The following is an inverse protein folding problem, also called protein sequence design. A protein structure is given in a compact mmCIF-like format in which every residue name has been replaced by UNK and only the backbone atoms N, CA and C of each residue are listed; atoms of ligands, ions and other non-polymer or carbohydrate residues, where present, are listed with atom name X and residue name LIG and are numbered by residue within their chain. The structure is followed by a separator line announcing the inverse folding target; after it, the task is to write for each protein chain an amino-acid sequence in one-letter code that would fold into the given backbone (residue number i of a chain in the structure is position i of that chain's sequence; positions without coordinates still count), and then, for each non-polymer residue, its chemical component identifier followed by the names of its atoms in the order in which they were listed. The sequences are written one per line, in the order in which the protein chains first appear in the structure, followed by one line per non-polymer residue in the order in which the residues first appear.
data_IF_502718556359
#
_entry.id   IF_502718556359
#
_cell.length_a   1.000
_cell.length_b   1.000
_cell.length_c   1.000
_cell.angle_alpha   90.00
_cell.angle_beta   90.00
_cell.angle_gamma   90.00
#
_symmetry.space_group_name_H-M   'P 1'
#
loop_
_entity.id
_entity.type
_entity.pdbx_description
1 polymer ?
#
# COMPACT_ATOMS: atom_id res chain seq x y z
N UNK A 1 7.33 -9.00 13.79
CA UNK A 1 6.48 -9.59 11.72
C UNK A 1 7.24 -8.88 10.96
N UNK A 2 6.69 -8.78 9.99
CA UNK A 2 7.25 -7.84 8.48
C UNK A 2 5.74 -7.40 8.24
N UNK A 3 5.53 -6.18 8.16
CA UNK A 3 4.55 -5.35 7.41
C UNK A 3 4.77 -5.04 5.93
N UNK A 4 3.88 -5.31 4.95
CA UNK A 4 3.59 -4.86 3.71
C UNK A 4 3.02 -3.83 3.66
N UNK A 5 3.49 -3.24 2.97
CA UNK A 5 2.77 -1.42 2.55
C UNK A 5 2.29 -1.56 1.23
N UNK A 6 0.92 -1.75 0.96
CA UNK A 6 0.36 -1.46 -0.47
C UNK A 6 0.29 -0.24 -1.40
N UNK A 7 0.99 0.25 -1.84
CA UNK A 7 0.62 1.27 -1.96
C UNK A 7 -0.37 1.00 -3.97
N UNK A 8 -1.57 1.35 -3.57
CA UNK A 8 -2.20 1.13 -4.62
C UNK A 8 -3.83 1.40 -4.62
N UNK A 9 -4.69 1.14 -4.85
CA UNK A 9 -5.99 1.50 -5.27
C UNK A 9 -6.90 1.61 -3.05
N UNK A 10 -5.96 1.24 -2.43
CA UNK A 10 -6.51 0.44 -1.62
C UNK A 10 -6.76 -0.88 -0.92
N UNK A 11 -6.97 -1.50 0.13
CA UNK A 11 -7.00 -2.89 0.78
C UNK A 11 -8.23 -3.02 1.68
N UNK A 12 -8.96 -3.58 0.89
CA UNK A 12 -10.49 -4.38 1.39
C UNK A 12 -10.14 -4.92 2.41
N UNK A 13 -10.07 -4.32 4.19
CA UNK A 13 -9.67 -4.50 5.34
C UNK A 13 -10.83 -6.17 5.75
N UNK A 14 -12.07 -6.37 5.50
CA UNK A 14 -13.03 -7.27 5.30
C UNK A 14 -12.76 -8.47 4.70
N UNK A 15 -11.96 -8.37 3.50
CA UNK A 15 -11.44 -9.70 2.63
C UNK A 15 -10.70 -11.10 3.42
N UNK A 16 -11.85 -12.05 3.35
CA UNK A 16 -11.29 -13.38 4.09
C UNK A 16 -10.23 -14.04 4.29
N UNK A 17 -8.71 -13.56 2.74
CA UNK A 17 -7.84 -13.80 2.79
C UNK A 17 -6.56 -13.11 3.49
N UNK A 18 -6.83 -11.85 4.73
CA UNK A 18 -6.07 -11.30 5.63
C UNK A 18 -6.47 -11.74 6.62
N UNK A 19 -7.55 -12.87 7.43
CA UNK A 19 -7.99 -12.86 8.60
C UNK A 19 -7.33 -11.72 9.64
N UNK A 20 -8.08 -10.57 9.45
CA UNK A 20 -7.90 -9.34 10.70
C UNK A 20 -6.23 -9.13 10.66
N UNK A 21 -5.51 -9.19 9.83
CA UNK A 21 -4.13 -8.73 9.26
C UNK A 21 -3.97 -7.20 8.79
N UNK A 22 -5.09 -7.14 8.21
CA UNK A 22 -4.93 -5.51 7.67
C UNK A 22 -5.63 -4.89 9.05
N UNK A 23 -4.41 -3.81 8.87
CA UNK A 23 -4.55 -2.48 10.33
C UNK A 23 -4.62 -1.68 9.23
N UNK A 24 -5.08 -0.24 9.62
CA UNK A 24 -5.59 0.96 9.05
C UNK A 24 -4.67 1.88 8.79
N UNK A 25 -4.53 1.84 7.27
CA UNK A 25 -3.63 2.62 7.02
C UNK A 25 -3.91 4.67 6.42
N UNK A 26 -3.54 5.14 4.88
CA UNK A 26 -4.08 6.15 4.70
C UNK A 26 -4.59 6.54 3.34
N UNK A 27 -5.04 7.81 2.84
CA UNK A 27 -5.05 7.69 1.57
C UNK A 27 -5.30 8.90 1.43
N UNK A 28 -4.33 9.17 0.15
CA UNK A 28 -3.80 10.64 -1.00
C UNK A 28 -4.92 10.54 -1.78
N UNK A 29 -6.06 9.92 -1.79
CA UNK A 29 -7.22 10.42 -3.05
C UNK A 29 -7.99 10.91 -2.40
N UNK A 30 -8.25 12.07 -3.54
CA UNK A 30 -9.50 12.93 -2.86
C UNK A 30 -10.75 12.44 -2.34
N UNK A 31 -11.41 12.60 -1.44
CA UNK A 31 -12.51 11.82 -1.74
C UNK A 31 -12.47 10.72 -1.09
N UNK A 32 -11.69 9.53 -1.60
CA UNK A 32 -11.55 8.05 -0.99
C UNK A 32 -11.08 7.52 0.38
N UNK A 33 -11.58 6.94 0.90
CA UNK A 33 -11.14 6.41 2.03
C UNK A 33 -9.83 5.58 2.12
N UNK A 34 -9.08 5.09 3.25
CA UNK A 34 -7.80 4.42 2.96
C UNK A 34 -8.24 2.92 3.02
N UNK A 35 -9.72 2.30 3.85
CA UNK A 35 -10.09 1.14 4.20
C UNK A 35 -11.16 0.55 3.07
N UNK A 36 -10.89 1.09 2.04
CA UNK A 36 -11.89 1.26 1.08
C UNK A 36 -11.34 1.17 -0.61
N UNK A 37 -11.25 -0.39 -1.01
CA UNK A 37 -10.64 -0.77 -2.47
C UNK A 37 -11.95 -0.41 -3.72
N UNK A 38 -12.44 0.58 -4.08
CA UNK A 38 -13.55 0.55 -5.19
C UNK A 38 -12.71 -0.06 -6.55
N UNK A 39 -11.73 -0.45 -6.65
CA UNK A 39 -10.96 -0.70 -8.01
C UNK A 39 -10.95 -2.45 -7.66
N UNK A 40 -10.04 -2.84 -6.72
CA UNK A 40 -10.01 -4.09 -6.72
C UNK A 40 -8.74 -4.39 -6.58
N UNK A 41 -7.76 -3.71 -7.33
CA UNK A 41 -6.46 -4.20 -7.79
C UNK A 41 -5.41 -3.82 -6.36
N UNK A 42 -5.56 -3.12 -5.77
CA UNK A 42 -5.11 -3.01 -4.21
C UNK A 42 -5.05 -4.28 -3.64
N UNK A 43 -6.73 -4.62 -3.44
CA UNK A 43 -6.78 -6.09 -2.52
C UNK A 43 -6.14 -7.05 -3.09
N UNK A 44 -6.19 -7.08 -5.02
CA UNK A 44 -5.70 -8.36 -5.44
C UNK A 44 -4.32 -8.53 -4.92
N UNK A 45 -3.53 -7.11 -5.30
CA UNK A 45 -1.96 -7.21 -5.12
C UNK A 45 -1.45 -7.90 -3.53
N UNK A 46 -2.84 -7.08 -2.84
CA UNK A 46 -2.32 -7.42 -1.51
C UNK A 46 -2.39 -8.71 -0.95
N UNK A 47 -3.54 -9.47 -1.53
CA UNK A 47 -3.63 -11.14 -1.27
C UNK A 47 -2.64 -12.20 -2.10
N UNK A 48 -2.01 -11.79 -3.13
CA UNK A 48 -0.39 -12.16 -4.33
C UNK A 48 0.71 -11.83 -2.65
N UNK A 49 0.49 -10.97 -2.45
CA UNK A 49 2.00 -10.72 -1.23
C UNK A 49 1.75 -11.47 0.55
N UNK A 50 0.51 -11.23 0.93
CA UNK A 50 0.04 -11.68 2.32
C UNK A 50 -1.20 -12.60 2.94
N UNK A 51 -1.86 -12.86 1.46
CA UNK A 51 -3.47 -14.17 1.62
C UNK A 51 -3.19 -14.93 2.05
N UNK A 52 -3.38 -15.40 3.33
CA UNK A 52 -3.96 -16.81 3.57
C UNK A 52 -3.91 -17.90 2.43
N UNK A 53 -4.59 -18.02 1.50
CA UNK A 53 -4.72 -19.07 0.39
C UNK A 53 -3.63 -18.62 -0.18
N UNK A 54 -3.42 -17.47 -1.02
CA UNK A 54 -2.95 -17.73 -2.14
C UNK A 54 -1.30 -16.84 -1.62
N UNK A 55 -1.07 -15.82 -0.62
CA UNK A 55 -0.31 -15.36 -0.02
C UNK A 55 1.04 -16.01 -0.23
N UNK A 56 2.40 -15.05 -0.65
CA UNK A 56 3.35 -15.66 -0.78
C UNK A 56 4.15 -15.28 1.19
N UNK A 57 3.57 -14.36 1.70
CA UNK A 57 4.45 -13.89 3.21
C UNK A 57 2.71 -14.09 4.04
N UNK A 58 2.03 -15.08 4.53
CA UNK A 58 1.06 -15.53 5.04
C UNK A 58 0.65 -15.23 6.54
N UNK A 59 1.61 -14.66 7.32
CA UNK A 59 2.02 -14.51 8.67
C UNK A 59 1.80 -12.39 8.40
N UNK A 60 2.18 -11.80 7.31
CA UNK A 60 2.73 -10.54 7.32
C UNK A 60 1.25 -9.79 7.93
N UNK A 61 1.90 -8.83 8.39
CA UNK A 61 0.68 -7.80 8.48
C UNK A 61 0.34 -6.78 7.63
N UNK A 62 -0.40 -6.23 6.95
CA UNK A 62 -0.65 -5.70 5.58
C UNK A 62 -1.37 -4.54 5.96
N UNK A 63 -1.14 -3.04 5.20
CA UNK A 63 -1.20 -2.03 5.41
C UNK A 63 -1.46 -1.01 3.92
N UNK A 64 -2.75 -0.97 3.48
CA UNK A 64 -3.30 -0.63 2.79
C UNK A 64 -3.06 1.02 2.49
N UNK A 65 -2.35 1.56 1.65
CA UNK A 65 -1.52 2.96 1.08
C UNK A 65 -2.37 3.73 -0.01
N UNK A 66 -3.56 3.79 0.15
CA UNK A 66 -4.39 4.35 -1.19
C UNK A 66 -3.92 5.82 -1.97
N UNK A 67 -2.93 5.56 -3.04
CA UNK A 67 -2.27 6.37 -3.92
C UNK A 67 -3.01 6.38 -4.97
N UNK A 68 -3.95 5.35 -5.77
CA UNK A 68 -4.69 5.68 -6.86
C UNK A 68 -6.38 5.49 -6.72
N UNK A 69 -7.20 5.86 -7.24
CA UNK A 69 -8.43 6.20 -6.99
C UNK A 69 -9.27 4.75 -7.38
N UNK A 70 -10.66 4.62 -7.62
CA UNK A 70 -11.51 3.64 -7.60
C UNK A 70 -11.44 3.09 -8.89
N UNK A 71 -10.99 4.42 -9.96
CA UNK A 71 -10.86 4.32 -11.34
C UNK A 71 -9.58 4.09 -11.63
N UNK A 72 -8.87 3.45 -10.80
CA UNK A 72 -6.66 3.26 -10.83
C UNK A 72 -6.11 4.11 -11.45
N UNK A 73 -6.55 5.08 -11.42
CA UNK A 73 -5.37 6.55 -11.53
C UNK A 73 -4.86 7.50 -10.32
N UNK A 74 -3.76 7.82 -10.35
CA UNK A 74 -3.42 8.70 -9.40
C UNK A 74 -2.34 9.91 -9.37
N UNK A 75 -2.22 10.39 -8.38
CA UNK A 75 -0.89 11.75 -9.35
C UNK A 75 0.71 11.31 -8.73
N UNK A 76 1.33 12.06 -9.13
CA UNK A 76 3.17 11.18 -8.82
C UNK A 76 2.92 12.13 -7.15
N UNK A 77 2.46 13.20 -7.25
CA UNK A 77 2.78 13.77 -5.26
C UNK A 77 1.88 12.48 -4.50
N UNK A 78 0.75 12.51 -4.98
CA UNK A 78 0.10 11.38 -4.30
C UNK A 78 0.94 10.26 -3.91
N UNK A 79 1.79 9.21 -4.73
CA UNK A 79 2.49 8.36 -4.94
C UNK A 79 3.97 8.53 -3.72
N UNK A 80 4.31 9.80 -3.95
CA UNK A 80 5.67 10.22 -3.50
C UNK A 80 5.26 10.31 -1.98
N UNK A 81 3.69 11.08 -1.06
CA UNK A 81 3.64 11.12 -0.06
C UNK A 81 3.16 9.74 0.92
N UNK A 82 2.58 8.84 -0.42
CA UNK A 82 2.47 7.42 0.17
C UNK A 82 3.59 6.48 0.16
N UNK A 83 4.88 6.78 -0.23
CA UNK A 83 5.96 6.70 0.18
C UNK A 83 6.58 6.96 1.13
N UNK A 84 6.62 8.14 1.28
CA UNK A 84 7.14 9.21 2.69
C UNK A 84 6.30 8.46 3.87
N UNK A 85 5.04 8.55 3.90
CA UNK A 85 4.08 7.68 4.85
C UNK A 85 4.35 6.51 5.37
N UNK A 86 4.51 5.64 3.96
CA UNK A 86 4.67 4.24 4.57
C UNK A 86 6.51 4.26 5.29
N UNK A 87 7.21 4.64 4.93
CA UNK A 87 8.85 4.69 5.55
C UNK A 87 8.98 5.30 7.38
N UNK A 88 8.03 6.86 6.69
CA UNK A 88 7.99 7.34 8.31
C UNK A 88 6.89 6.54 9.71
N UNK A 89 5.89 5.81 8.80
CA UNK A 89 5.17 5.09 9.62
C UNK A 89 6.04 3.65 9.95
N UNK A 90 6.63 2.59 9.42
CA UNK A 90 7.80 1.83 9.62
C UNK A 90 8.43 2.48 10.98
N UNK A 91 9.25 3.23 10.97
CA UNK A 91 10.04 3.91 11.56
C UNK A 91 9.19 4.04 12.95
N UNK A 92 8.37 4.84 12.74
CA UNK A 92 7.85 5.37 14.00
C UNK A 92 7.52 3.91 14.99
N UNK A 93 6.84 3.03 14.13
CA UNK A 93 6.51 2.02 14.73
C UNK A 93 7.22 0.61 15.45
N UNK A 94 9.17 0.95 15.12
CA UNK A 94 9.89 0.80 14.62
C UNK A 94 10.03 -0.96 14.20
N UNK A 95 9.43 -1.29 13.12
CA UNK A 95 9.25 -2.31 12.63
C UNK A 95 9.33 -2.57 11.25
N UNK A 96 10.18 -3.62 10.61
CA UNK A 96 10.68 -3.65 9.25
C UNK A 96 9.55 -3.68 8.27
N UNK A 97 9.58 -3.25 7.07
CA UNK A 97 8.69 -2.36 6.10
C UNK A 97 8.83 -2.91 5.04
N UNK A 98 8.02 -3.47 4.01
CA UNK A 98 8.11 -3.96 2.73
C UNK A 98 7.15 -3.27 2.04
N UNK A 99 7.89 -1.94 1.16
CA UNK A 99 6.56 -1.27 -0.17
C UNK A 99 6.32 -2.57 -1.15
N UNK A 100 5.17 -2.59 -1.41
CA UNK A 100 4.39 -2.84 -2.64
C UNK A 100 4.00 -1.98 -3.54
N UNK A 101 4.74 -1.58 -4.69
CA UNK A 101 4.27 -0.82 -5.39
C UNK A 101 3.94 -1.39 -7.08
N UNK A 102 2.98 -1.66 -7.23
CA UNK A 102 2.27 -2.14 -8.63
C UNK A 102 1.76 -1.47 -8.95
N UNK A 103 2.28 -0.51 -9.89
CA UNK A 103 1.78 0.99 -10.58
C UNK A 103 2.75 1.43 -11.22
N UNK A 104 2.66 2.45 -12.31
CA UNK A 104 3.46 2.95 -13.40
C UNK A 104 3.27 3.85 -13.83
N UNK A 105 4.39 4.93 -14.35
CA UNK A 105 3.89 6.08 -14.79
C UNK A 105 5.17 6.25 -15.34
N UNK A 106 5.29 7.42 -16.23
CA UNK A 106 6.70 8.77 -16.63
C UNK A 106 7.48 8.44 -15.59
N UNK A 107 8.93 8.56 -16.68
CA UNK A 107 9.97 9.05 -15.69
C UNK A 107 9.97 10.37 -14.79
N UNK A 108 9.94 9.96 -13.43
CA UNK A 108 9.95 11.38 -12.85
C UNK A 108 11.32 11.53 -11.84
N UNK A 109 11.98 12.14 -11.68
CA UNK A 109 13.05 12.44 -10.63
C UNK A 109 12.71 12.44 -9.37
N UNK A 110 11.37 13.05 -8.92
CA UNK A 110 11.18 13.51 -7.32
C UNK A 110 10.78 12.02 -6.86
N UNK A 111 10.10 11.03 -7.62
CA UNK A 111 9.24 9.45 -7.63
C UNK A 111 11.01 8.59 -7.47
N UNK A 112 11.74 8.53 -7.86
CA UNK A 112 12.60 8.22 -7.74
C UNK A 112 13.89 8.51 -6.50
N UNK A 113 14.04 9.93 -6.07
CA UNK A 113 14.59 9.99 -5.15
C UNK A 113 14.19 9.51 -4.03
N UNK A 114 12.27 10.11 -3.96
CA UNK A 114 11.63 9.09 -2.75
C UNK A 114 11.77 7.71 -2.78
N UNK A 115 12.03 7.01 -3.69
CA UNK A 115 12.28 5.56 -3.46
C UNK A 115 13.96 5.51 -2.65
N UNK A 116 14.62 5.96 -3.20
CA UNK A 116 16.30 6.06 -2.83
C UNK A 116 16.12 6.12 -1.47
N UNK A 117 15.17 7.33 -0.82
CA UNK A 117 15.26 7.52 0.55
C UNK A 117 14.65 6.68 1.46
N UNK A 118 13.54 5.94 0.91
CA UNK A 118 12.65 5.10 1.47
C UNK A 118 13.96 3.76 2.19
N UNK A 119 14.69 3.74 1.76
CA UNK A 119 15.64 2.64 2.20
C UNK A 119 16.77 3.36 3.71
#
# INVERSE_FOLDING_TARGET
GVTVYILATGVRGPHQEFASRVQTGTSFVAGEGADFDGNGHGTHCAGIATGTTYGAAKEATVIGVKVLSSSGSGTLSGVIEGIEWATNHAKSVGNMGVISMSLGGGRDSSTNAAVEAAA
#
